data_IF_019311644223
#
_entry.id   IF_019311644223
#
_cell.length_a   1.000
_cell.length_b   1.000
_cell.length_c   1.000
_cell.angle_alpha   90.00
_cell.angle_beta   90.00
_cell.angle_gamma   90.00
#
_symmetry.space_group_name_H-M   'P 1'
#
loop_
_entity.id
_entity.type
_entity.pdbx_description
1 polymer ?
#
# COMPACT_ATOMS: atom_id res chain seq x y z
N UNK A 1 63.75 20.57 -16.37
CA UNK A 1 62.36 21.46 -16.05
C UNK A 1 61.27 19.94 -16.37
N UNK A 2 61.90 19.02 -16.65
CA UNK A 2 61.24 17.64 -16.75
C UNK A 2 60.33 16.98 -14.97
N UNK A 3 61.35 17.27 -14.07
CA UNK A 3 60.70 16.51 -12.75
C UNK A 3 59.40 17.28 -12.23
N UNK A 4 59.42 18.37 -12.38
CA UNK A 4 58.24 19.15 -12.06
C UNK A 4 57.01 18.38 -13.05
N UNK A 5 57.00 18.26 -14.51
CA UNK A 5 55.67 17.59 -15.41
C UNK A 5 55.59 16.22 -14.99
N UNK A 6 56.85 15.32 -14.45
CA UNK A 6 56.52 14.40 -13.86
C UNK A 6 55.58 14.43 -12.90
N UNK A 7 55.71 15.24 -11.60
CA UNK A 7 55.65 15.22 -10.22
C UNK A 7 53.64 15.91 -10.77
N UNK A 8 53.33 16.72 -11.42
CA UNK A 8 52.33 16.77 -11.75
C UNK A 8 50.95 15.80 -12.75
N UNK A 9 51.69 15.37 -13.06
CA UNK A 9 51.14 14.36 -14.06
C UNK A 9 51.04 12.76 -12.96
N UNK A 10 51.97 12.58 -12.10
CA UNK A 10 51.93 11.17 -10.99
C UNK A 10 50.72 11.64 -10.11
N UNK A 11 50.58 13.23 -9.41
CA UNK A 11 49.77 13.86 -8.67
C UNK A 11 48.16 14.25 -9.37
N UNK A 12 48.28 14.02 -10.45
CA UNK A 12 46.84 13.95 -11.50
C UNK A 12 46.54 12.43 -11.52
N UNK A 13 47.20 11.43 -11.54
CA UNK A 13 46.83 10.11 -11.55
C UNK A 13 46.30 9.91 -10.14
N UNK A 14 46.95 10.32 -9.22
CA UNK A 14 46.56 9.79 -7.69
C UNK A 14 45.28 10.47 -7.90
N UNK A 15 45.21 12.00 -7.63
CA UNK A 15 43.57 12.39 -7.69
C UNK A 15 42.47 11.32 -8.34
N UNK A 16 42.52 11.15 -9.91
CA UNK A 16 42.12 10.96 -10.58
C UNK A 16 41.63 8.99 -10.41
N UNK A 17 42.66 8.83 -9.68
CA UNK A 17 42.42 7.17 -9.04
C UNK A 17 41.54 7.41 -8.22
N UNK A 18 42.04 8.27 -6.88
CA UNK A 18 41.47 8.76 -5.37
C UNK A 18 39.82 8.65 -6.06
N UNK A 19 39.62 9.59 -6.98
CA UNK A 19 37.97 10.16 -7.28
C UNK A 19 37.28 8.91 -7.90
N UNK A 20 37.98 8.39 -9.00
CA UNK A 20 37.26 7.06 -9.35
C UNK A 20 37.26 5.82 -8.36
N UNK A 21 37.96 5.94 -7.18
CA UNK A 21 37.81 4.93 -5.56
C UNK A 21 36.62 5.50 -5.06
N UNK A 22 36.63 6.82 -5.08
CA UNK A 22 35.15 7.55 -4.42
C UNK A 22 34.30 7.37 -5.15
N UNK A 23 34.00 7.34 -5.90
CA UNK A 23 33.04 6.91 -7.28
C UNK A 23 32.34 5.50 -7.37
N UNK A 24 33.29 4.66 -7.12
CA UNK A 24 32.83 3.39 -6.62
C UNK A 24 31.71 2.65 -5.63
N UNK A 25 32.43 3.94 -4.53
CA UNK A 25 31.59 3.60 -3.09
C UNK A 25 30.24 4.03 -3.27
N UNK A 26 29.91 4.96 -4.31
CA UNK A 26 28.61 5.86 -4.67
C UNK A 26 27.90 4.70 -5.10
N UNK A 27 28.06 3.51 -5.41
CA UNK A 27 26.74 2.89 -6.46
C UNK A 27 26.04 1.92 -5.51
N UNK A 28 26.28 2.09 -3.77
CA UNK A 28 25.35 1.73 -3.05
C UNK A 28 24.29 2.64 -2.80
N UNK A 29 23.80 3.17 -4.22
CA UNK A 29 22.41 3.66 -4.20
C UNK A 29 21.65 2.48 -4.27
N UNK A 30 20.84 2.35 -3.54
CA UNK A 30 19.67 1.72 -2.82
C UNK A 30 18.72 1.66 -4.93
N UNK A 31 19.08 -0.08 -5.44
CA UNK A 31 18.45 0.08 -6.55
C UNK A 31 16.63 -0.24 -5.41
N UNK A 32 16.04 1.15 -5.84
CA UNK A 32 14.82 0.79 -4.99
C UNK A 32 13.91 -0.35 -5.65
N UNK A 33 13.79 -1.19 -4.84
CA UNK A 33 12.91 -2.33 -5.47
C UNK A 33 11.71 -2.26 -5.95
N UNK A 34 12.21 -2.20 -7.30
CA UNK A 34 10.86 -1.91 -8.49
C UNK A 34 9.79 -2.74 -7.93
N UNK A 35 8.64 -2.15 -7.52
CA UNK A 35 7.63 -2.70 -7.42
C UNK A 35 7.39 -4.21 -7.60
N UNK A 36 7.85 -5.24 -6.76
CA UNK A 36 8.01 -6.86 -6.95
C UNK A 36 6.13 -6.40 -6.33
N UNK A 37 4.71 -6.48 -7.33
CA UNK A 37 3.60 -6.89 -6.75
C UNK A 37 3.43 -8.36 -6.16
N UNK A 38 3.90 -8.42 -5.07
CA UNK A 38 3.85 -9.61 -4.46
C UNK A 38 2.31 -9.86 -4.20
N UNK A 39 1.27 -9.65 -4.79
CA UNK A 39 0.00 -10.21 -4.31
C UNK A 39 0.05 -11.31 -3.68
N UNK A 40 -0.34 -11.46 -2.49
CA UNK A 40 -0.85 -12.46 -1.69
C UNK A 40 -1.99 -13.37 -2.57
N UNK A 41 -1.16 -14.71 -2.89
CA UNK A 41 -2.18 -16.25 -3.72
C UNK A 41 -2.40 -16.97 -2.39
N UNK A 42 -3.57 -17.31 -2.65
CA UNK A 42 -3.69 -18.98 -1.51
C UNK A 42 -2.88 -19.93 -2.63
N UNK A 43 -2.04 -20.46 -1.86
CA UNK A 43 -1.32 -21.75 -2.39
C UNK A 43 -2.11 -22.78 -1.78
N UNK A 44 -3.17 -22.78 -0.77
CA UNK A 44 -3.92 -23.84 -0.57
C UNK A 44 -4.86 -23.96 -1.43
N UNK A 45 -5.66 -23.29 -2.17
CA UNK A 45 -6.46 -23.32 -3.50
C UNK A 45 -6.20 -22.94 -4.78
N UNK A 46 -5.86 -23.77 -5.72
CA UNK A 46 -5.70 -22.83 -6.67
C UNK A 46 -7.00 -23.50 -7.87
N UNK A 47 -7.49 -22.20 -7.61
CA UNK A 47 -8.72 -22.28 -7.99
C UNK A 47 -8.33 -21.59 -9.81
N UNK A 48 -8.79 -22.01 -10.53
CA UNK A 48 -8.80 -21.47 -11.95
C UNK A 48 -9.26 -20.08 -11.73
N UNK A 49 -8.51 -19.08 -12.44
CA UNK A 49 -8.95 -17.67 -12.27
C UNK A 49 -10.60 -17.70 -13.00
N UNK A 50 -10.71 -18.12 -13.98
CA UNK A 50 -11.38 -18.83 -15.12
C UNK A 50 -12.90 -19.36 -14.07
N UNK A 51 -12.98 -20.00 -12.96
CA UNK A 51 -13.80 -20.81 -12.58
C UNK A 51 -14.00 -19.84 -11.23
N UNK A 52 -14.92 -18.27 -11.47
CA UNK A 52 -15.14 -17.14 -10.55
C UNK A 52 -16.85 -17.63 -10.18
N UNK A 53 -17.26 -17.61 -8.99
CA UNK A 53 -18.69 -18.22 -8.37
C UNK A 53 -19.21 -17.07 -8.73
N UNK A 54 -20.50 -16.91 -8.97
CA UNK A 54 -21.76 -16.06 -8.93
C UNK A 54 -22.12 -15.59 -7.45
N UNK A 55 -22.98 -14.58 -7.74
CA UNK A 55 -23.61 -14.35 -6.51
C UNK A 55 -24.50 -15.41 -5.98
N UNK A 56 -23.91 -15.62 -4.34
CA UNK A 56 -24.99 -16.91 -3.68
C UNK A 56 -24.01 -17.84 -3.65
N UNK A 57 -22.90 -18.24 -4.51
CA UNK A 57 -21.87 -18.89 -5.05
C UNK A 57 -21.25 -19.53 -3.49
N UNK A 58 -20.58 -20.24 -3.16
CA UNK A 58 -20.01 -20.51 -2.03
C UNK A 58 -18.66 -20.05 -2.28
N UNK A 59 -18.04 -19.44 -1.03
CA UNK A 59 -16.34 -18.62 -1.68
C UNK A 59 -15.97 -18.96 -0.18
N UNK A 60 -14.17 -18.72 -0.65
CA UNK A 60 -13.30 -18.69 0.63
C UNK A 60 -12.78 -16.94 1.06
N UNK A 61 -12.49 -16.42 -0.27
CA UNK A 61 -12.21 -15.38 -0.28
C UNK A 61 -12.66 -14.63 -0.49
N UNK A 62 -12.41 -13.31 -1.45
CA UNK A 62 -13.17 -12.66 -2.72
C UNK A 62 -12.38 -12.98 -3.85
N UNK A 63 -11.39 -13.16 -3.94
CA UNK A 63 -10.54 -13.86 -5.34
C UNK A 63 -11.74 -15.01 -6.01
N UNK A 64 -12.13 -15.30 -5.45
CA UNK A 64 -13.02 -16.92 -5.54
C UNK A 64 -14.19 -16.37 -6.37
N UNK A 65 -14.55 -15.05 -6.11
CA UNK A 65 -16.14 -14.21 -6.38
C UNK A 65 -15.63 -13.78 -7.71
N UNK A 66 -16.44 -13.88 -8.56
CA UNK A 66 -16.93 -12.90 -9.94
C UNK A 66 -16.06 -11.21 -9.59
N UNK A 67 -15.99 -10.73 -10.55
CA UNK A 67 -15.55 -8.76 -10.54
C UNK A 67 -17.18 -8.49 -9.93
N UNK A 68 -16.80 -7.44 -8.89
CA UNK A 68 -18.07 -6.87 -8.34
C UNK A 68 -18.78 -7.41 -6.85
N UNK A 69 -18.05 -8.23 -6.47
CA UNK A 69 -18.09 -9.48 -5.85
C UNK A 69 -17.44 -8.97 -4.23
N UNK A 70 -17.49 -9.38 -3.52
CA UNK A 70 -16.69 -9.88 -2.28
C UNK A 70 -17.65 -11.49 -1.62
N UNK A 71 -16.62 -11.87 -1.09
CA UNK A 71 -17.14 -12.99 -0.07
C UNK A 71 -17.46 -12.55 1.32
N UNK A 72 -18.41 -12.91 1.84
CA UNK A 72 -19.30 -12.63 2.04
C UNK A 72 -19.45 -13.85 3.59
N UNK A 73 -19.36 -13.64 5.05
CA UNK A 73 -19.47 -14.54 6.13
C UNK A 73 -20.84 -14.72 6.70
N UNK A 74 -21.67 -14.93 6.52
CA UNK A 74 -22.32 -15.17 7.22
C UNK A 74 -22.35 -15.65 9.16
N UNK A 75 -23.45 -14.98 9.63
CA UNK A 75 -23.68 -15.59 10.89
C UNK A 75 -23.45 -16.68 11.65
N UNK A 76 -23.76 -17.37 10.35
CA UNK A 76 -23.58 -19.08 10.41
C UNK A 76 -22.39 -19.71 9.81
N UNK A 77 -21.48 -18.72 9.95
CA UNK A 77 -20.78 -18.82 9.12
C UNK A 77 -20.27 -19.45 7.71
N UNK A 78 -21.34 -19.81 7.12
CA UNK A 78 -21.52 -19.89 5.51
C UNK A 78 -21.07 -18.93 5.18
N UNK A 79 -19.93 -18.88 3.97
CA UNK A 79 -19.55 -17.67 2.81
C UNK A 79 -19.97 -18.01 1.56
N UNK A 80 -20.67 -16.69 1.26
CA UNK A 80 -21.02 -16.84 0.05
C UNK A 80 -20.63 -15.61 -0.71
N UNK A 81 -20.40 -15.91 -1.88
CA UNK A 81 -20.46 -14.34 -2.92
C UNK A 81 -21.49 -13.44 -3.48
N UNK A 82 -21.13 -12.34 -2.43
CA UNK A 82 -22.22 -11.10 -2.37
C UNK A 82 -22.17 -9.87 -3.45
N UNK A 83 -23.05 -9.06 -3.53
CA UNK A 83 -22.18 -8.04 -4.06
C UNK A 83 -21.78 -6.81 -3.27
N UNK A 84 -20.82 -6.18 -3.84
CA UNK A 84 -19.93 -4.65 -3.28
C UNK A 84 -20.98 -4.04 -3.15
N UNK A 85 -20.86 -3.14 -2.00
CA UNK A 85 -21.62 -2.37 -1.45
C UNK A 85 -21.51 -0.74 -2.26
N UNK A 86 -22.90 -0.40 -2.55
CA UNK A 86 -22.83 0.82 -3.24
C UNK A 86 -22.63 2.17 -2.51
N UNK A 87 -23.33 3.20 -3.43
CA UNK A 87 -23.09 4.63 -2.52
C UNK A 87 -24.31 4.63 -1.68
N UNK A 88 -24.48 5.02 -0.74
CA UNK A 88 -25.61 4.77 0.08
C UNK A 88 -26.19 3.76 1.48
N UNK A 89 -25.25 2.42 1.16
CA UNK A 89 -25.19 1.18 1.48
C UNK A 89 -24.34 1.05 2.80
N UNK A 90 -24.14 0.05 2.96
CA UNK A 90 -23.65 -0.65 4.78
C UNK A 90 -22.49 -1.08 4.02
N UNK A 91 -21.32 -0.93 4.59
CA UNK A 91 -19.73 -1.18 4.60
C UNK A 91 -19.37 -1.59 5.89
N UNK A 92 -18.35 -2.82 5.48
CA UNK A 92 -17.14 -2.71 6.59
C UNK A 92 -15.71 -2.76 5.70
N UNK A 93 -15.15 -2.13 6.60
CA UNK A 93 -13.74 -2.00 5.95
C UNK A 93 -12.96 -3.17 7.04
N UNK A 94 -13.47 -3.79 7.74
CA UNK A 94 -12.67 -4.40 8.35
C UNK A 94 -12.38 -5.73 7.23
N UNK A 95 -11.40 -6.45 6.97
CA UNK A 95 -11.40 -7.68 6.31
C UNK A 95 -10.94 -9.14 7.54
N UNK A 96 -11.65 -10.30 7.47
CA UNK A 96 -11.31 -11.60 8.34
C UNK A 96 -10.02 -11.37 7.28
N UNK A 97 -8.81 -12.14 7.92
CA UNK A 97 -7.91 -13.21 7.65
C UNK A 97 -8.17 -14.04 6.92
N UNK A 98 -7.23 -13.84 5.80
CA UNK A 98 -7.60 -14.83 4.29
C UNK A 98 -8.78 -14.39 3.57
N UNK A 99 -9.52 -13.45 3.59
CA UNK A 99 -9.79 -12.65 2.52
C UNK A 99 -11.57 -12.17 2.65
N UNK A 100 -12.14 -12.46 3.36
CA UNK A 100 -13.75 -12.57 3.49
C UNK A 100 -13.68 -11.21 4.75
N UNK A 101 -15.44 -11.14 4.47
CA UNK A 101 -15.72 -9.75 5.28
C UNK A 101 -16.91 -10.30 6.17
N UNK A 102 -16.74 -9.72 7.20
CA UNK A 102 -18.10 -10.34 8.88
C UNK A 102 -19.14 -10.32 8.29
N UNK A 103 -19.77 -8.83 8.31
CA UNK A 103 -21.33 -7.97 8.29
C UNK A 103 -21.36 -7.51 7.09
N UNK A 104 -20.76 -6.52 6.15
CA UNK A 104 -21.08 -6.39 5.08
C UNK A 104 -20.26 -6.40 4.01
N UNK A 105 -20.38 -6.61 2.38
CA UNK A 105 -19.18 -6.11 1.58
C UNK A 105 -18.43 -4.69 1.46
N UNK A 106 -17.39 -4.41 1.16
CA UNK A 106 -16.84 -3.10 1.18
C UNK A 106 -17.47 -2.76 0.00
N UNK A 107 -17.43 -1.28 0.03
CA UNK A 107 -17.97 -0.32 -1.04
C UNK A 107 -16.79 -0.81 -2.30
N UNK A 108 -18.21 -0.38 -3.79
CA UNK A 108 -17.50 -0.80 -4.90
C UNK A 108 -17.18 0.04 -5.39
N UNK A 109 -17.23 1.70 -5.16
CA UNK A 109 -17.27 2.72 -5.19
C UNK A 109 -17.11 3.71 -3.90
N UNK A 110 -15.92 4.59 -3.68
CA UNK A 110 -15.86 5.47 -2.74
C UNK A 110 -15.21 5.16 -1.85
N UNK A 111 -15.20 5.45 -0.55
CA UNK A 111 -14.89 4.83 1.00
C UNK A 111 -16.01 4.70 1.72
N UNK A 112 -15.84 3.89 3.00
CA UNK A 112 -16.62 3.61 3.58
C UNK A 112 -16.56 4.60 4.93
N UNK A 113 -17.39 5.23 5.21
CA UNK A 113 -17.11 6.06 6.23
C UNK A 113 -17.92 5.47 7.12
N UNK A 114 -17.26 5.22 8.37
CA UNK A 114 -17.36 4.50 9.40
C UNK A 114 -18.05 5.19 10.76
N UNK A 115 -19.30 4.89 10.87
CA UNK A 115 -19.83 5.31 12.18
C UNK A 115 -19.16 5.24 13.53
N UNK A 116 -18.54 6.29 13.44
CA UNK A 116 -17.25 5.96 14.52
C UNK A 116 -18.76 6.59 15.96
N UNK A 117 -19.14 5.57 16.33
CA UNK A 117 -19.62 5.56 17.80
C UNK A 117 -18.78 5.13 19.18
N UNK A 118 -17.95 6.49 19.71
CA UNK A 118 -17.13 6.36 20.87
C UNK A 118 -17.59 5.17 22.06
N UNK A 119 -18.66 5.10 22.04
CA UNK A 119 -19.29 3.83 22.97
C UNK A 119 -18.99 2.43 22.94
N UNK A 120 -18.90 1.95 21.65
CA UNK A 120 -18.82 1.00 20.90
C UNK A 120 -18.02 0.29 20.20
N UNK A 121 -16.93 -0.87 20.55
CA UNK A 121 -16.01 -1.17 20.42
C UNK A 121 -16.79 -2.34 18.96
N UNK A 122 -17.54 -1.67 18.08
CA UNK A 122 -17.92 -2.41 17.17
C UNK A 122 -17.84 -1.52 16.01
N UNK A 123 -16.66 -0.91 15.80
CA UNK A 123 -16.92 0.26 14.63
C UNK A 123 -15.94 0.34 13.22
N UNK A 124 -15.79 -1.11 12.93
CA UNK A 124 -15.56 -0.72 11.25
C UNK A 124 -16.60 -1.73 10.17
N UNK A 125 -17.89 -0.60 10.76
CA UNK A 125 -19.19 -0.48 9.95
C UNK A 125 -19.41 0.61 9.97
N UNK A 126 -19.77 0.95 8.17
CA UNK A 126 -20.05 2.37 8.18
C UNK A 126 -20.83 2.68 6.84
N UNK A 127 -21.17 3.61 6.22
CA UNK A 127 -21.97 3.91 4.73
C UNK A 127 -20.69 4.04 3.96
N UNK A 128 -20.96 3.82 2.61
CA UNK A 128 -20.51 3.85 1.36
C UNK A 128 -20.78 5.57 0.86
N UNK A 129 -19.69 6.22 0.83
CA UNK A 129 -19.98 7.64 0.47
C UNK A 129 -18.74 7.88 -0.09
N UNK A 130 -19.14 8.90 -1.93
CA UNK A 130 -18.15 9.40 -2.95
C UNK A 130 -16.93 9.58 -1.92
N UNK A 131 -15.93 9.50 -2.58
CA UNK A 131 -14.29 9.54 -2.26
C UNK A 131 -13.88 11.53 -2.66
N UNK A 132 -13.35 12.06 -1.92
CA UNK A 132 -13.78 13.28 -2.08
C UNK A 132 -12.52 13.91 -2.44
N UNK A 133 -12.35 14.16 -3.94
CA UNK A 133 -10.89 14.28 -4.64
C UNK A 133 -11.26 15.17 -5.54
N UNK A 134 -12.33 16.54 -5.87
CA UNK A 134 -13.05 17.39 -6.38
C UNK A 134 -13.51 18.37 -5.49
N UNK A 135 -13.73 18.50 -4.44
CA UNK A 135 -14.37 19.76 -3.79
C UNK A 135 -13.44 20.99 -3.03
N UNK A 136 -11.84 20.68 -3.09
CA UNK A 136 -11.17 21.92 -2.29
C UNK A 136 -9.93 21.64 -3.37
N UNK A 137 -9.87 22.39 -4.28
CA UNK A 137 -8.76 23.05 -4.52
C UNK A 137 -8.95 24.36 -5.64
N UNK A 138 -9.03 25.59 -5.09
CA UNK A 138 -8.98 26.70 -5.65
C UNK A 138 -7.86 26.71 -6.55
N UNK A 139 -8.19 27.39 -7.80
CA UNK A 139 -7.15 27.35 -8.63
C UNK A 139 -6.24 28.60 -8.47
N UNK A 140 -5.40 28.36 -7.71
CA UNK A 140 -4.11 29.22 -7.47
C UNK A 140 -2.62 28.86 -6.73
N UNK A 141 -2.44 27.70 -6.14
CA UNK A 141 -1.55 27.56 -5.34
C UNK A 141 -0.49 25.95 -5.89
N UNK A 142 0.21 25.98 -6.69
CA UNK A 142 1.09 25.09 -6.86
C UNK A 142 2.05 25.81 -6.37
N UNK A 143 2.81 25.10 -5.53
CA UNK A 143 4.21 25.63 -4.88
C UNK A 143 4.48 24.74 -3.68
N UNK A 144 4.90 23.79 -3.24
CA UNK A 144 6.26 23.48 -2.99
C UNK A 144 6.77 22.01 -2.41
N UNK A 145 8.08 21.85 -3.14
CA UNK A 145 8.22 19.87 -2.83
C UNK A 145 8.67 20.26 -1.30
N UNK A 146 8.35 18.87 -0.49
CA UNK A 146 8.40 19.59 1.37
C UNK A 146 10.75 18.59 0.94
N UNK A 147 11.16 19.35 1.72
CA UNK A 147 12.68 18.81 2.36
C UNK A 147 11.80 17.58 3.09
N UNK A 148 13.26 17.18 3.69
CA UNK A 148 12.64 16.09 5.26
C UNK A 148 12.99 16.55 6.55
N UNK A 149 12.69 16.52 7.18
CA UNK A 149 11.95 16.89 8.74
C UNK A 149 13.85 16.18 9.72
N UNK A 150 13.84 16.96 10.30
CA UNK A 150 15.27 16.49 10.98
C UNK A 150 14.88 15.52 12.40
N UNK A 151 15.69 14.40 12.23
CA UNK A 151 15.91 13.53 13.45
C UNK A 151 15.45 14.20 14.78
N UNK A 152 14.79 13.10 15.77
CA UNK A 152 14.65 13.67 16.80
C UNK A 152 15.26 12.95 18.07
N UNK A 153 16.63 12.85 18.50
CA UNK A 153 17.26 11.70 19.16
C UNK A 153 16.64 11.84 20.37
N UNK A 154 16.50 10.13 21.14
CA UNK A 154 16.23 9.72 21.89
C UNK A 154 17.49 9.86 23.04
N UNK A 155 16.95 10.51 24.52
CA UNK A 155 17.51 10.27 25.47
C UNK A 155 18.11 8.81 25.91
N UNK A 156 19.02 8.58 25.93
CA UNK A 156 20.18 7.55 26.58
C UNK A 156 19.58 7.63 28.21
N UNK A 157 18.73 6.24 28.89
CA UNK A 157 18.45 5.96 30.01
C UNK A 157 20.09 5.42 30.40
N UNK A 158 20.07 5.87 31.52
CA UNK A 158 21.16 5.41 32.55
C UNK A 158 20.98 4.37 32.98
N UNK A 159 21.74 3.11 32.76
CA UNK A 159 21.70 1.79 33.74
C UNK A 159 22.85 2.25 35.11
#
# INVERSE_FOLDING_TARGET
MGSLRATLRLFGLLVVCVLAAFAQELQFELTADTDDNTEQHDILFRQNPKQRNSIGGPCRNSNHCRPELCCLQSRDHNRTCQPLAKIGEHCTEFQIKGGSYPDHCPCFQGICSLTRDRRRNRGDNGVCVPSQEQSQVPPGQQQRPQSPSPLRQRPLRSV
#
